data_IF_386949216950
#
_entry.id   IF_386949216950
#
_cell.length_a   1.000
_cell.length_b   1.000
_cell.length_c   1.000
_cell.angle_alpha   90.00
_cell.angle_beta   90.00
_cell.angle_gamma   90.00
#
_symmetry.space_group_name_H-M   'P 1'
#
loop_
_entity.id
_entity.type
_entity.pdbx_description
1 polymer ?
#
# COMPACT_ATOMS: atom_id res chain seq x y z
N UNK A 1 -26.99 -4.39 -70.11
CA UNK A 1 -27.19 -4.67 -68.32
C UNK A 1 -25.92 -5.00 -68.25
N UNK A 2 -25.46 -3.56 -67.30
CA UNK A 2 -24.16 -3.10 -67.31
C UNK A 2 -23.80 -3.01 -66.05
N UNK A 3 -22.85 -3.94 -65.07
CA UNK A 3 -22.62 -4.26 -63.93
C UNK A 3 -21.39 -3.46 -63.62
N UNK A 4 -22.09 -2.09 -62.47
CA UNK A 4 -21.38 -1.08 -61.84
C UNK A 4 -20.19 -1.42 -60.76
N UNK A 5 -18.80 -1.91 -61.74
CA UNK A 5 -17.84 -1.47 -60.57
C UNK A 5 -17.70 -0.79 -59.67
N UNK A 6 -17.97 -0.53 -58.06
CA UNK A 6 -16.95 0.17 -57.23
C UNK A 6 -15.66 0.30 -57.20
N UNK A 7 -15.09 1.08 -57.46
CA UNK A 7 -13.46 1.19 -56.72
C UNK A 7 -13.74 1.36 -55.62
N UNK A 8 -13.06 0.98 -54.49
CA UNK A 8 -12.97 1.50 -52.89
C UNK A 8 -11.46 1.96 -53.08
N UNK A 9 -11.06 2.92 -52.49
CA UNK A 9 -9.75 3.84 -52.70
C UNK A 9 -9.17 2.96 -51.35
N UNK A 10 -7.91 2.79 -51.45
CA UNK A 10 -7.02 1.54 -50.42
C UNK A 10 -6.47 3.23 -49.77
N UNK A 11 -6.72 3.02 -48.22
CA UNK A 11 -6.41 4.16 -47.65
C UNK A 11 -4.93 3.39 -46.76
N UNK A 12 -3.98 4.30 -46.93
CA UNK A 12 -2.38 4.02 -46.78
C UNK A 12 -2.28 3.97 -45.47
N UNK A 13 -2.62 2.97 -44.35
CA UNK A 13 -2.37 3.69 -43.18
C UNK A 13 -0.77 3.39 -42.75
N UNK A 14 0.02 4.90 -42.92
CA UNK A 14 1.14 5.15 -42.58
C UNK A 14 0.87 4.88 -40.52
N UNK A 15 2.02 3.41 -40.77
CA UNK A 15 2.49 2.98 -39.05
C UNK A 15 3.17 3.55 -39.27
N UNK A 16 3.31 5.23 -38.47
CA UNK A 16 4.90 5.98 -37.83
C UNK A 16 4.16 5.03 -36.32
N UNK A 17 5.57 4.00 -36.48
CA UNK A 17 5.92 3.71 -35.58
C UNK A 17 7.05 4.60 -34.31
N UNK A 18 6.52 4.91 -33.21
CA UNK A 18 6.74 5.66 -32.31
C UNK A 18 8.06 5.01 -31.34
N UNK A 19 9.14 4.80 -31.73
CA UNK A 19 9.99 4.13 -30.91
C UNK A 19 10.35 4.60 -29.63
N UNK A 20 9.44 4.31 -28.56
CA UNK A 20 9.72 4.86 -27.55
C UNK A 20 11.21 4.60 -27.24
N UNK A 21 12.08 5.30 -27.07
CA UNK A 21 13.50 5.61 -26.81
C UNK A 21 13.40 4.74 -25.55
N UNK A 22 13.42 3.69 -24.73
CA UNK A 22 13.75 3.09 -23.12
C UNK A 22 14.72 4.11 -23.08
N UNK A 23 14.48 5.06 -21.95
CA UNK A 23 15.82 5.82 -21.62
C UNK A 23 16.01 4.70 -20.47
N UNK A 24 17.25 4.15 -20.47
CA UNK A 24 17.81 3.45 -19.52
C UNK A 24 17.50 3.40 -18.20
N UNK A 25 17.74 2.59 -17.18
CA UNK A 25 17.14 3.27 -15.70
C UNK A 25 18.38 4.14 -15.42
N UNK A 26 18.15 5.54 -14.53
CA UNK A 26 19.26 6.21 -13.97
C UNK A 26 20.76 5.49 -13.25
N UNK A 27 21.96 5.70 -13.45
CA UNK A 27 22.84 4.34 -13.01
C UNK A 27 22.68 4.51 -11.71
N UNK A 28 23.14 3.10 -11.13
CA UNK A 28 22.61 3.14 -10.32
C UNK A 28 23.43 3.53 -8.35
N UNK A 29 22.70 4.29 -8.99
CA UNK A 29 22.12 4.90 -6.89
C UNK A 29 22.22 3.68 -6.27
N UNK A 30 23.34 3.35 -5.06
CA UNK A 30 23.01 2.65 -3.91
C UNK A 30 21.49 2.71 -3.33
N UNK A 31 20.82 1.67 -3.74
CA UNK A 31 19.22 1.56 -3.20
C UNK A 31 19.28 1.78 -1.78
N UNK A 32 18.90 2.85 -0.71
CA UNK A 32 19.55 3.43 0.51
C UNK A 32 18.49 2.64 1.36
N UNK A 33 17.87 1.33 1.08
CA UNK A 33 17.36 0.64 1.67
C UNK A 33 17.80 -0.63 2.62
N UNK A 34 19.25 -0.52 2.15
CA UNK A 34 20.45 -1.43 3.17
C UNK A 34 21.10 -0.95 4.40
N UNK A 35 20.48 0.77 4.76
CA UNK A 35 20.78 1.48 5.32
C UNK A 35 20.82 0.61 6.73
N UNK A 36 21.81 0.54 7.45
CA UNK A 36 22.41 0.20 8.91
C UNK A 36 21.43 1.23 9.48
N UNK A 37 20.54 0.76 10.46
CA UNK A 37 20.17 1.58 11.71
C UNK A 37 21.41 2.37 12.23
N UNK A 38 21.19 3.65 12.47
CA UNK A 38 22.39 4.62 13.05
C UNK A 38 23.03 3.60 14.29
N UNK A 39 24.11 3.62 14.61
CA UNK A 39 24.91 3.04 15.82
C UNK A 39 24.84 4.44 16.44
N UNK A 40 23.41 4.17 17.29
CA UNK A 40 23.69 5.66 17.83
C UNK A 40 22.98 5.14 19.46
N UNK A 41 23.17 5.36 20.31
CA UNK A 41 23.33 4.29 21.89
C UNK A 41 21.59 4.16 22.23
N UNK A 42 20.81 3.10 22.67
CA UNK A 42 19.87 2.64 23.20
C UNK A 42 18.75 3.62 23.67
N UNK A 43 18.67 5.07 23.56
CA UNK A 43 17.98 5.66 23.85
C UNK A 43 16.38 5.40 23.94
N UNK A 44 15.68 5.39 24.93
CA UNK A 44 14.19 4.86 24.89
C UNK A 44 13.59 6.00 23.96
N UNK A 45 12.46 6.02 23.37
CA UNK A 45 11.73 7.22 22.81
C UNK A 45 10.37 6.91 23.12
N UNK A 46 9.83 8.24 23.94
CA UNK A 46 8.29 7.89 24.08
C UNK A 46 7.32 7.67 22.92
N UNK A 47 6.28 7.27 22.99
CA UNK A 47 5.54 7.47 21.56
C UNK A 47 4.89 8.74 21.09
N UNK A 48 4.61 9.37 22.16
CA UNK A 48 4.50 11.07 21.91
C UNK A 48 5.26 11.40 20.69
N UNK A 49 6.50 11.40 20.78
CA UNK A 49 7.82 11.71 20.00
C UNK A 49 7.58 11.50 18.71
N UNK A 50 7.78 9.65 18.40
CA UNK A 50 7.10 9.16 17.18
C UNK A 50 5.81 9.28 16.56
N UNK A 51 4.86 9.58 17.70
CA UNK A 51 3.76 10.06 16.43
C UNK A 51 3.52 11.17 16.19
N UNK A 52 4.59 12.47 16.60
CA UNK A 52 4.77 13.71 15.93
C UNK A 52 5.63 13.67 14.99
N UNK A 53 6.49 12.70 14.86
CA UNK A 53 7.43 12.42 14.02
C UNK A 53 6.35 11.90 12.30
N UNK A 54 5.72 10.72 12.92
CA UNK A 54 4.59 10.64 11.89
C UNK A 54 3.81 11.16 11.39
N UNK A 55 3.09 12.93 12.29
CA UNK A 55 2.55 13.57 11.83
C UNK A 55 0.95 13.01 11.74
N UNK A 56 0.48 12.13 12.60
CA UNK A 56 -0.56 10.77 12.28
C UNK A 56 -2.12 12.13 12.06
N UNK A 57 -2.81 11.71 11.53
CA UNK A 57 -3.39 12.70 11.30
C UNK A 57 -5.27 11.56 11.32
N UNK A 58 -6.15 11.83 11.77
CA UNK A 58 -7.20 11.00 11.73
C UNK A 58 -8.59 11.50 10.57
N UNK A 59 -8.45 11.20 9.94
CA UNK A 59 -9.68 11.66 8.70
C UNK A 59 -10.45 10.07 8.59
N UNK A 60 -11.53 10.00 9.29
CA UNK A 60 -12.24 8.76 9.21
C UNK A 60 -12.98 8.64 8.08
N UNK A 61 -13.33 7.54 6.97
CA UNK A 61 -14.68 7.51 6.79
C UNK A 61 -16.01 7.47 7.97
N UNK A 62 -16.52 8.16 6.81
CA UNK A 62 -17.88 7.95 7.85
C UNK A 62 -18.82 6.39 8.14
N UNK A 63 -19.12 5.98 9.18
CA UNK A 63 -19.55 4.86 9.87
C UNK A 63 -21.30 4.75 8.75
N UNK A 64 -21.29 3.61 8.32
CA UNK A 64 -22.81 3.26 7.36
C UNK A 64 -22.53 3.82 5.84
N UNK A 65 -21.34 4.58 5.31
CA UNK A 65 -21.00 4.57 4.04
C UNK A 65 -19.85 4.26 3.73
N UNK A 66 -20.08 3.74 1.98
CA UNK A 66 -18.60 3.45 1.61
C UNK A 66 -18.14 2.12 1.74
N UNK A 67 -16.43 2.16 1.82
CA UNK A 67 -15.76 1.25 2.74
C UNK A 67 -16.44 0.45 3.97
N UNK A 68 -16.65 1.68 4.71
CA UNK A 68 -17.76 1.70 5.85
C UNK A 68 -18.81 1.32 5.85
N UNK A 69 -19.55 1.26 4.97
CA UNK A 69 -20.80 0.61 4.88
C UNK A 69 -21.70 -0.63 5.68
N UNK A 70 -20.64 -1.33 6.19
CA UNK A 70 -20.92 -2.76 6.96
C UNK A 70 -19.75 -2.35 8.14
N UNK A 71 -20.11 -2.42 9.03
CA UNK A 71 -18.96 -2.37 9.86
C UNK A 71 -18.74 -4.22 10.26
N UNK A 72 -17.13 -4.56 9.97
CA UNK A 72 -16.98 -6.30 10.37
C UNK A 72 -16.01 -6.04 11.21
N UNK A 73 -16.28 -6.33 12.75
CA UNK A 73 -15.67 -6.36 13.66
C UNK A 73 -13.97 -6.88 13.91
N UNK A 74 -12.96 -6.88 13.86
CA UNK A 74 -11.44 -7.41 14.11
C UNK A 74 -10.70 -7.19 15.04
N UNK A 75 -10.10 -8.12 15.91
CA UNK A 75 -8.74 -8.35 16.62
C UNK A 75 -7.49 -8.39 15.71
N UNK A 76 -7.08 -7.33 15.69
CA UNK A 76 -5.38 -7.32 14.82
C UNK A 76 -4.83 -8.18 15.02
N UNK A 77 -4.45 -9.05 14.41
CA UNK A 77 -2.99 -9.85 14.37
C UNK A 77 -1.94 -10.05 13.64
N UNK A 78 -2.19 -8.94 12.58
CA UNK A 78 -0.97 -8.86 11.57
C UNK A 78 -1.46 -7.20 11.08
N UNK A 79 -0.31 -6.87 10.32
CA UNK A 79 0.13 -5.78 10.08
C UNK A 79 0.56 -6.23 8.35
N UNK A 80 -0.31 -5.40 7.55
CA UNK A 80 -0.34 -5.30 6.30
C UNK A 80 0.22 -4.34 5.10
N UNK A 81 1.41 -4.30 4.99
CA UNK A 81 2.09 -3.41 3.89
C UNK A 81 2.02 -3.08 2.57
N UNK A 82 1.65 -2.28 1.95
CA UNK A 82 1.15 -2.44 0.54
C UNK A 82 1.65 -0.83 0.16
N UNK A 83 1.97 -0.48 -1.22
CA UNK A 83 1.73 0.24 -2.05
C UNK A 83 0.62 0.24 -3.15
N UNK A 84 0.14 1.61 -3.03
CA UNK A 84 -0.56 1.89 -3.80
C UNK A 84 -0.82 2.05 -5.28
N UNK A 85 0.68 1.94 -5.82
CA UNK A 85 0.99 1.83 -7.10
C UNK A 85 0.22 3.03 -7.62
N UNK A 86 0.16 4.31 -7.26
CA UNK A 86 -0.80 5.25 -7.91
C UNK A 86 0.32 6.21 -7.66
N UNK A 87 1.05 7.14 -9.26
CA UNK A 87 1.62 8.43 -9.21
C UNK A 87 1.43 9.56 -9.03
N UNK A 88 -0.11 9.44 -8.99
CA UNK A 88 -0.53 11.02 -8.73
C UNK A 88 -1.77 11.36 -7.85
N UNK A 89 -1.26 10.59 -6.31
CA UNK A 89 -1.81 10.38 -5.36
C UNK A 89 -1.28 10.69 -4.21
N UNK A 90 -0.96 11.64 -3.12
CA UNK A 90 -0.71 12.07 -1.92
C UNK A 90 -1.82 11.34 -1.05
N UNK A 91 -1.58 10.94 0.02
CA UNK A 91 -2.15 10.79 1.23
C UNK A 91 -3.56 11.46 1.75
N UNK A 92 -3.76 12.76 1.13
CA UNK A 92 -4.47 13.68 1.37
C UNK A 92 -5.58 12.93 0.36
N UNK A 93 -5.15 12.56 -0.98
CA UNK A 93 -6.45 12.83 -2.01
C UNK A 93 -7.08 11.09 -2.02
N UNK A 94 -5.95 10.38 -1.50
CA UNK A 94 -6.31 9.00 -0.87
C UNK A 94 -7.54 9.18 -0.08
N UNK A 95 -7.60 9.91 1.03
CA UNK A 95 -8.38 9.97 2.23
C UNK A 95 -9.38 10.47 1.67
N UNK A 96 -9.54 11.18 0.41
CA UNK A 96 -10.69 11.86 -0.04
C UNK A 96 -11.25 11.15 -0.57
N UNK A 97 -10.37 10.76 -1.57
CA UNK A 97 -11.03 9.09 -2.47
C UNK A 97 -12.19 8.16 -1.51
N UNK A 98 -11.39 7.79 -0.80
CA UNK A 98 -12.03 6.64 0.71
C UNK A 98 -13.57 7.47 0.97
N UNK A 99 -13.29 8.81 1.80
CA UNK A 99 -14.76 9.41 1.87
C UNK A 99 -15.72 9.18 0.58
N UNK A 100 -15.61 9.82 -0.14
CA UNK A 100 -16.02 9.76 -1.68
C UNK A 100 -16.72 8.90 -2.11
N UNK A 101 -15.78 7.21 -1.92
CA UNK A 101 -16.15 5.92 -2.35
C UNK A 101 -16.00 6.32 -3.96
N UNK A 102 -14.62 6.56 -4.12
CA UNK A 102 -14.32 6.96 -5.44
C UNK A 102 -13.52 5.55 -5.69
N UNK A 103 -12.68 4.99 -4.38
CA UNK A 103 -12.39 3.20 -4.39
C UNK A 103 -13.28 1.87 -4.71
N UNK A 104 -13.15 1.87 -5.38
CA UNK A 104 -14.68 0.74 -5.83
C UNK A 104 -13.89 -0.50 -6.44
N UNK A 105 -14.50 -1.69 -5.87
CA UNK A 105 -14.40 -2.64 -6.38
C UNK A 105 -15.39 -3.36 -6.72
N UNK A 106 -15.50 -4.49 -7.79
CA UNK A 106 -17.05 -5.35 -7.72
C UNK A 106 -16.88 -6.29 -6.47
N UNK A 107 -18.39 -6.11 -6.42
CA UNK A 107 -19.02 -7.29 -5.35
C UNK A 107 -19.14 -8.21 -5.92
N UNK A 108 -18.30 -9.55 -5.05
CA UNK A 108 -18.53 -10.94 -5.69
C UNK A 108 -19.19 -12.07 -4.55
N UNK A 109 -19.91 -12.60 -5.01
CA UNK A 109 -20.09 -13.96 -3.75
C UNK A 109 -19.10 -13.94 -2.58
N UNK A 110 -18.00 -14.63 -3.09
CA UNK A 110 -16.83 -14.86 -1.69
C UNK A 110 -15.78 -13.78 -2.13
N UNK A 111 -16.01 -13.12 -2.51
CA UNK A 111 -14.74 -11.76 -1.84
C UNK A 111 -15.56 -10.46 -1.67
N UNK A 112 -15.44 -9.00 -2.26
CA UNK A 112 -16.05 -8.51 -1.61
C UNK A 112 -17.02 -8.05 -1.89
N UNK A 113 -17.98 -7.89 -1.15
CA UNK A 113 -19.66 -7.96 -0.76
C UNK A 113 -20.01 -6.45 -0.45
N UNK A 114 -18.58 -5.73 -0.42
CA UNK A 114 -18.99 -4.44 0.46
C UNK A 114 -19.75 -2.90 -0.83
N UNK A 115 -18.24 -3.29 -2.31
CA UNK A 115 -17.92 -3.07 -3.29
C UNK A 115 -17.31 -1.71 -3.42
N UNK A 116 -16.57 -2.05 -2.68
CA UNK A 116 -15.56 -0.58 -1.82
C UNK A 116 -14.43 -1.04 -1.37
N UNK A 117 -13.20 -0.29 -1.72
CA UNK A 117 -11.76 -0.98 -1.14
C UNK A 117 -12.33 0.05 0.33
N UNK A 118 -11.20 -0.32 1.26
CA UNK A 118 -10.99 0.46 2.29
C UNK A 118 -9.89 -0.13 3.29
N UNK A 119 -8.64 0.61 3.61
CA UNK A 119 -7.95 0.36 4.58
C UNK A 119 -7.96 1.23 5.94
N UNK A 120 -6.86 0.92 6.87
CA UNK A 120 -6.57 1.57 8.10
C UNK A 120 -5.72 2.78 7.89
N UNK A 121 -4.57 2.82 7.00
CA UNK A 121 -3.89 4.08 6.86
C UNK A 121 -3.24 4.22 5.47
N UNK A 122 -3.29 5.64 5.12
CA UNK A 122 -2.51 5.79 4.13
C UNK A 122 -0.81 6.37 4.86
N UNK A 123 0.21 6.71 4.06
CA UNK A 123 1.22 7.28 4.32
C UNK A 123 2.04 7.54 3.22
N UNK A 124 2.49 8.69 3.65
CA UNK A 124 3.48 9.61 2.44
C UNK A 124 4.66 10.15 2.93
N UNK A 125 5.35 10.82 2.34
CA UNK A 125 6.88 11.40 3.07
C UNK A 125 6.33 12.90 3.69
N UNK A 126 4.90 13.13 4.30
CA UNK A 126 4.55 14.22 4.86
C UNK A 126 3.88 13.64 6.18
N UNK A 127 3.33 12.59 5.68
CA UNK A 127 1.76 12.43 6.73
C UNK A 127 1.33 10.84 6.83
N UNK A 128 0.96 10.61 7.91
CA UNK A 128 0.40 9.22 8.25
C UNK A 128 -1.46 9.44 8.22
N UNK A 129 -2.19 9.22 7.72
CA UNK A 129 -3.60 9.58 7.84
C UNK A 129 -4.12 7.96 7.75
N UNK A 130 -4.90 7.88 9.38
CA UNK A 130 -5.99 6.79 9.78
C UNK A 130 -7.20 6.87 8.84
N UNK A 131 -7.67 6.31 8.61
CA UNK A 131 -9.13 5.92 8.01
C UNK A 131 -10.58 5.48 8.34
N UNK A 132 -9.74 4.26 9.03
CA UNK A 132 -10.67 3.76 9.84
C UNK A 132 -10.58 3.07 11.29
N UNK A 133 -11.29 2.51 12.32
CA UNK A 133 -10.75 1.92 13.10
C UNK A 133 -10.09 0.80 13.36
N UNK A 134 -8.76 0.14 13.60
CA UNK A 134 -7.92 -1.00 13.67
C UNK A 134 -8.93 -1.74 14.03
N UNK A 135 -10.05 -1.54 14.68
CA UNK A 135 -10.68 -2.82 15.22
C UNK A 135 -11.88 -3.14 14.41
N UNK A 136 -12.11 -2.55 12.98
CA UNK A 136 -12.80 -3.07 11.97
C UNK A 136 -12.50 -3.72 10.57
N UNK A 137 -12.63 -4.82 10.14
CA UNK A 137 -12.26 -5.39 8.81
C UNK A 137 -11.99 -4.05 7.59
N UNK A 138 -10.96 -4.56 7.06
CA UNK A 138 -10.82 -3.63 5.69
C UNK A 138 -10.79 -4.80 4.99
N UNK A 139 -11.04 -3.91 3.64
CA UNK A 139 -11.18 -4.30 2.26
C UNK A 139 -9.93 -3.85 1.33
N UNK A 140 -8.46 -4.97 1.66
CA UNK A 140 -7.40 -4.37 0.86
C UNK A 140 -6.61 -5.89 0.71
N UNK A 141 -6.87 -6.78 0.76
CA UNK A 141 -5.64 -7.82 0.85
C UNK A 141 -6.34 -9.24 0.16
N UNK A 142 -6.93 -9.81 0.42
CA UNK A 142 -7.29 -10.91 -0.30
C UNK A 142 -8.86 -11.67 0.23
N UNK A 143 -9.41 -10.44 -0.10
CA UNK A 143 -11.11 -10.93 -0.10
C UNK A 143 -11.61 -11.33 0.89
N UNK A 144 -12.06 -12.44 1.67
CA UNK A 144 -12.57 -13.18 2.97
C UNK A 144 -11.16 -13.46 3.50
N UNK A 145 -10.41 -14.04 3.03
CA UNK A 145 -9.32 -14.54 3.57
C UNK A 145 -9.04 -13.43 4.98
N UNK A 146 -7.70 -14.32 5.46
CA UNK A 146 -7.05 -13.51 6.72
C UNK A 146 -6.40 -12.32 6.89
N UNK A 147 -6.02 -12.12 5.36
CA UNK A 147 -5.17 -10.42 5.56
C UNK A 147 -6.40 -9.43 5.35
N UNK A 148 -7.87 -9.44 4.86
CA UNK A 148 -8.89 -8.52 5.58
C UNK A 148 -9.66 -8.49 6.91
N UNK A 149 -9.13 -10.37 7.22
CA UNK A 149 -9.78 -10.36 8.75
C UNK A 149 -9.27 -10.11 9.62
N UNK A 150 -7.96 -10.51 10.03
CA UNK A 150 -7.09 -10.20 10.77
C UNK A 150 -5.36 -9.06 10.73
N UNK A 151 -5.66 -8.16 9.56
CA UNK A 151 -5.01 -7.39 9.02
C UNK A 151 -5.45 -6.12 9.40
N UNK A 152 -3.77 -5.02 9.99
CA UNK A 152 -4.24 -3.78 10.02
C UNK A 152 -3.59 -3.38 8.77
N UNK A 153 -4.31 -2.83 7.52
CA UNK A 153 -3.42 -2.32 6.14
C UNK A 153 -2.87 -0.84 6.50
N UNK A 154 -1.37 -0.89 6.11
CA UNK A 154 -0.70 0.03 5.44
C UNK A 154 -0.77 0.50 4.36
N UNK A 155 -0.75 1.76 3.75
CA UNK A 155 -0.52 1.53 2.03
C UNK A 155 0.31 2.97 2.07
N UNK A 156 1.39 2.71 1.75
CA UNK A 156 2.16 4.00 1.29
C UNK A 156 2.27 4.54 -0.19
N UNK A 157 2.24 5.62 -0.20
CA UNK A 157 1.96 6.42 -1.08
C UNK A 157 3.79 6.42 -2.28
N UNK A 158 3.36 6.72 -3.24
CA UNK A 158 4.02 6.68 -4.55
C UNK A 158 4.33 7.68 -5.45
N UNK A 159 3.52 8.75 -4.89
CA UNK A 159 2.80 9.68 -6.15
C UNK A 159 4.33 10.15 -6.39
N UNK A 160 4.66 11.21 -8.00
CA UNK A 160 5.29 11.90 -8.53
C UNK A 160 5.82 13.04 -7.29
N UNK A 161 7.43 13.06 -6.91
CA UNK A 161 7.92 14.02 -5.97
C UNK A 161 7.64 13.55 -4.77
N UNK A 162 7.16 12.50 -4.21
CA UNK A 162 7.71 11.58 -2.71
C UNK A 162 8.42 11.51 -3.03
N UNK A 163 9.16 11.71 -1.23
CA UNK A 163 10.29 11.07 -1.19
C UNK A 163 10.06 9.54 -0.53
N UNK A 164 10.54 8.45 -1.45
CA UNK A 164 10.03 7.21 -0.86
C UNK A 164 10.93 6.73 0.29
N UNK A 165 11.88 7.68 0.24
CA UNK A 165 12.83 7.53 1.74
C UNK A 165 11.94 7.62 3.13
N UNK A 166 11.62 9.13 3.21
CA UNK A 166 11.02 9.40 3.71
C UNK A 166 9.26 8.41 4.44
N UNK A 167 8.62 8.41 3.76
CA UNK A 167 7.62 7.32 3.12
C UNK A 167 7.48 6.10 3.75
N UNK A 168 8.82 5.41 3.66
CA UNK A 168 9.35 3.91 4.26
C UNK A 168 9.56 3.93 5.50
N UNK A 169 10.02 5.03 5.96
CA UNK A 169 10.73 5.53 7.31
C UNK A 169 9.38 5.84 8.38
N UNK A 170 8.54 6.56 7.80
CA UNK A 170 7.20 7.22 8.88
C UNK A 170 6.91 6.14 8.41
N UNK A 171 6.10 4.85 7.91
CA UNK A 171 5.68 3.44 7.72
C UNK A 171 6.40 2.99 8.71
N UNK A 172 7.44 2.86 9.02
CA UNK A 172 8.30 1.79 9.69
C UNK A 172 7.96 1.89 11.07
N UNK A 173 7.86 3.68 11.51
CA UNK A 173 7.46 4.11 12.77
C UNK A 173 6.28 3.83 13.10
N UNK A 174 5.11 4.20 12.21
CA UNK A 174 3.66 3.60 12.65
C UNK A 174 3.64 2.50 12.81
N UNK A 175 4.40 1.17 11.84
CA UNK A 175 4.15 -0.39 12.23
C UNK A 175 4.71 -0.38 13.66
N UNK A 176 5.91 0.22 14.09
CA UNK A 176 6.28 -0.20 14.87
C UNK A 176 5.27 0.34 16.94
N UNK A 177 4.64 1.31 16.52
CA UNK A 177 3.32 1.93 17.29
C UNK A 177 2.55 0.48 17.10
N UNK A 178 1.97 0.71 15.83
CA UNK A 178 0.83 -0.55 15.72
C UNK A 178 1.08 -1.81 16.33
N UNK A 179 2.63 -2.43 16.17
CA UNK A 179 3.08 -3.46 17.06
C UNK A 179 3.27 -3.36 18.22
N UNK A 180 3.52 -2.68 18.68
CA UNK A 180 3.29 -2.27 20.55
C UNK A 180 2.07 -2.08 21.36
N UNK A 181 1.28 -1.33 20.58
CA UNK A 181 -0.41 -1.00 20.92
C UNK A 181 -1.08 -2.08 21.11
N UNK A 182 -0.68 -3.22 19.83
CA UNK A 182 -1.43 -4.17 19.44
C UNK A 182 -1.26 -5.95 19.80
N UNK A 183 0.20 -5.36 20.26
CA UNK A 183 1.01 -6.91 20.76
C UNK A 183 1.09 -7.86 19.48
N UNK A 184 1.16 -6.91 18.27
CA UNK A 184 1.49 -7.67 17.06
C UNK A 184 2.79 -8.29 16.94
N UNK A 185 3.53 -9.44 17.16
CA UNK A 185 5.17 -9.59 17.15
C UNK A 185 5.05 -9.13 15.48
N UNK A 186 7.08 -9.07 15.37
CA UNK A 186 7.01 -8.55 14.13
C UNK A 186 7.39 -9.53 13.21
N UNK A 187 7.67 -10.84 13.03
CA UNK A 187 7.18 -12.03 12.00
C UNK A 187 5.68 -11.70 11.42
N UNK A 188 4.46 -10.76 11.85
CA UNK A 188 3.63 -10.80 11.47
C UNK A 188 2.93 -9.56 10.98
N UNK A 189 4.13 -8.59 10.29
CA UNK A 189 4.37 -7.68 9.58
C UNK A 189 4.65 -8.41 8.33
N UNK A 190 3.36 -8.03 7.36
CA UNK A 190 3.75 -9.08 6.41
C UNK A 190 3.59 -8.13 4.92
N UNK A 191 4.39 -8.51 3.60
CA UNK A 191 3.38 -7.63 2.67
C UNK A 191 2.49 -7.99 2.17
N UNK A 192 1.65 -7.05 1.29
CA UNK A 192 0.18 -7.65 0.70
C UNK A 192 0.68 -9.02 -0.39
N UNK A 193 2.27 -9.25 -0.46
CA UNK A 193 2.34 -10.59 -1.53
C UNK A 193 1.99 -11.84 -0.36
N UNK A 194 1.86 -11.68 0.85
CA UNK A 194 1.85 -12.90 1.81
C UNK A 194 0.42 -13.22 1.44
N UNK A 195 -0.70 -12.80 1.54
CA UNK A 195 -1.90 -13.06 1.28
C UNK A 195 -2.21 -13.56 -0.11
N UNK A 196 -2.87 -15.26 -0.66
CA UNK A 196 -2.71 -15.56 -2.03
C UNK A 196 -4.59 -14.84 -2.25
N UNK A 197 -4.41 -14.35 -3.26
CA UNK A 197 -5.36 -14.22 -3.53
C UNK A 197 -6.54 -14.73 -4.35
N UNK A 198 -7.57 -15.59 -4.35
CA UNK A 198 -8.39 -16.55 -4.75
C UNK A 198 -8.89 -16.49 -5.78
N UNK A 199 -8.64 -17.48 -6.76
CA UNK A 199 -8.91 -17.26 -7.92
C UNK A 199 -8.18 -15.91 -9.01
N UNK A 200 -7.17 -15.99 -8.81
CA UNK A 200 -5.94 -14.86 -9.54
C UNK A 200 -4.94 -15.70 -10.07
N UNK A 201 -4.35 -15.32 -11.10
CA UNK A 201 -2.95 -15.53 -11.00
C UNK A 201 -2.33 -14.72 -11.48
N UNK A 202 -1.42 -14.40 -11.14
CA UNK A 202 -0.50 -14.78 -10.25
C UNK A 202 -1.63 -14.79 -8.83
N UNK A 203 -1.27 -15.49 -8.15
CA UNK A 203 -2.07 -15.53 -6.45
C UNK A 203 -1.33 -14.45 -5.52
N UNK A 204 -0.53 -14.13 -5.08
CA UNK A 204 0.63 -13.44 -4.89
C UNK A 204 0.91 -11.96 -5.79
N UNK A 205 -0.09 -10.96 -4.96
CA UNK A 205 0.44 -9.40 -5.84
C UNK A 205 1.78 -9.08 -5.68
N UNK A 206 2.61 -8.37 -6.50
CA UNK A 206 3.48 -7.46 -6.38
C UNK A 206 3.31 -6.70 -5.49
N UNK A 207 3.10 -6.88 -4.12
CA UNK A 207 3.07 -5.11 -3.43
C UNK A 207 3.63 -5.52 -2.22
N UNK A 208 4.18 -4.63 -1.54
CA UNK A 208 4.37 -3.20 -2.02
C UNK A 208 5.97 -3.51 -3.00
N UNK A 209 5.75 -3.33 -4.18
CA UNK A 209 6.61 -3.83 -5.59
C UNK A 209 8.05 -3.40 -5.17
N UNK A 210 8.09 -2.22 -4.55
CA UNK A 210 9.97 -1.72 -4.20
C UNK A 210 10.27 -1.71 -3.15
N UNK A 211 9.69 -2.40 -2.39
CA UNK A 211 10.45 -3.69 -1.26
C UNK A 211 10.42 -5.05 -1.28
N UNK A 212 10.08 -5.03 -2.60
CA UNK A 212 10.16 -6.83 -3.32
C UNK A 212 11.58 -7.01 -3.86
N UNK A 213 12.23 -7.82 -3.95
CA UNK A 213 13.02 -8.45 -4.87
C UNK A 213 12.43 -9.46 -5.66
N UNK A 214 12.43 -9.19 -7.10
CA UNK A 214 11.79 -9.92 -7.91
C UNK A 214 10.24 -10.24 -8.07
N UNK A 215 9.98 -9.33 -7.44
CA UNK A 215 8.27 -9.70 -6.96
C UNK A 215 8.08 -10.75 -6.00
N UNK A 216 9.22 -10.82 -5.26
CA UNK A 216 8.88 -11.84 -3.47
C UNK A 216 9.73 -11.56 -2.47
N UNK A 217 9.21 -11.49 -1.59
CA UNK A 217 9.85 -10.63 -0.12
C UNK A 217 11.91 -11.37 -0.16
N UNK A 218 12.16 -10.57 -0.09
CA UNK A 218 13.94 -10.61 -0.30
C UNK A 218 14.57 -9.39 0.84
N UNK A 219 15.64 -9.48 0.06
CA UNK A 219 16.96 -8.80 1.38
C UNK A 219 16.16 -7.19 1.73
N UNK A 220 15.37 -6.29 0.58
CA UNK A 220 15.11 -5.41 0.78
C UNK A 220 13.85 -5.42 1.97
N UNK A 221 12.99 -6.30 2.00
CA UNK A 221 11.74 -6.91 2.55
C UNK A 221 12.33 -6.26 4.05
N UNK A 222 13.55 -8.01 4.45
CA UNK A 222 14.11 -7.40 5.48
C UNK A 222 14.55 -6.51 6.00
N UNK A 223 15.04 -5.53 5.29
CA UNK A 223 15.42 -4.26 5.38
C UNK A 223 14.49 -3.22 6.35
N UNK A 224 13.46 -3.27 5.44
CA UNK A 224 12.29 -2.73 6.30
C UNK A 224 11.90 -3.24 7.14
N UNK A 225 12.11 -4.46 7.47
CA UNK A 225 11.52 -5.47 8.74
C UNK A 225 12.61 -4.98 9.81
N UNK A 226 13.82 -5.11 9.58
CA UNK A 226 15.06 -4.51 10.45
C UNK A 226 14.52 -2.70 10.94
N UNK A 227 14.28 -2.16 10.06
CA UNK A 227 14.08 -0.38 10.40
C UNK A 227 12.58 -0.79 11.14
N UNK A 228 11.73 -1.61 11.04
CA UNK A 228 10.65 -1.66 11.85
C UNK A 228 11.01 -2.14 13.39
N UNK A 229 11.61 -3.25 13.52
CA UNK A 229 12.40 -3.82 14.93
C UNK A 229 13.36 -2.62 15.62
N UNK A 230 13.75 -1.36 14.52
CA UNK A 230 14.93 -0.43 15.26
C UNK A 230 13.67 0.42 15.91
N UNK A 231 13.03 0.99 15.40
CA UNK A 231 11.70 1.78 16.34
C UNK A 231 11.05 1.03 17.27
N UNK A 232 10.48 -0.08 17.25
CA UNK A 232 9.97 -0.95 17.79
C UNK A 232 10.56 -1.15 19.41
N UNK A 233 12.16 -1.47 19.39
CA UNK A 233 12.85 -1.87 20.27
C UNK A 233 13.09 -0.37 21.37
N UNK A 234 13.15 0.78 20.44
CA UNK A 234 13.32 2.13 21.18
C UNK A 234 11.84 2.96 22.10
N UNK A 235 10.75 2.47 21.30
CA UNK A 235 9.67 2.30 21.89
C UNK A 235 9.10 1.89 23.25
N UNK A 236 9.02 3.26 24.12
CA UNK A 236 8.21 2.86 25.65
C UNK A 236 6.87 2.86 25.61
#
# INVERSE_FOLDING_TARGET
MQALRWILPFSLLVFVSLQCRQVGPPGGGRDGYGVRPPAGGVGRVPMSRINREINLKVDMVRRGTHGRKVIRPMTPRYITIHSTQNYTADAERHSLALKRGALRSPKTRTGNRIGYLIWHFTVDDKVAIQHMPVSEQGEHADFHGPGNRLSIGIEMCEHRGCSRTATVERTAKLTAILMKKHRIPLRHVVPHYHWPRRGRNPPNKNCPHFLLNHGRPGAKWRGFLGRVNYYYQRLE
#
